data_IF_286295531006
#
_entry.id   IF_286295531006
#
_cell.length_a   1.000
_cell.length_b   1.000
_cell.length_c   1.000
_cell.angle_alpha   90.00
_cell.angle_beta   90.00
_cell.angle_gamma   90.00
#
_symmetry.space_group_name_H-M   'P 1'
#
loop_
_entity.id
_entity.type
_entity.pdbx_description
1 polymer ?
#
# COMPACT_ATOMS: atom_id res chain seq x y z
N UNK A 1 10.47 -21.09 -16.60
CA UNK A 1 10.11 -21.76 -15.63
C UNK A 1 10.17 -23.14 -16.07
N UNK A 2 8.70 -23.58 -17.19
CA UNK A 2 9.04 -25.38 -17.36
C UNK A 2 9.95 -25.50 -17.94
N UNK A 3 10.88 -24.56 -18.75
CA UNK A 3 12.02 -25.17 -19.04
C UNK A 3 13.71 -25.99 -18.22
N UNK A 4 13.37 -25.13 -17.24
CA UNK A 4 14.05 -25.17 -16.00
C UNK A 4 13.80 -25.98 -15.20
N UNK A 5 12.63 -26.41 -15.11
CA UNK A 5 12.00 -27.65 -14.13
C UNK A 5 12.71 -28.78 -15.08
N UNK A 6 12.08 -28.42 -15.86
CA UNK A 6 12.55 -29.98 -17.00
C UNK A 6 14.00 -30.44 -17.16
N UNK A 7 14.82 -29.59 -17.10
CA UNK A 7 16.36 -29.48 -17.52
C UNK A 7 16.65 -30.01 -16.05
N UNK A 8 16.35 -29.41 -14.49
CA UNK A 8 16.67 -29.91 -13.82
C UNK A 8 16.71 -31.08 -13.30
N UNK A 9 14.76 -32.00 -13.62
CA UNK A 9 14.09 -33.13 -13.60
C UNK A 9 15.60 -34.07 -14.85
N UNK A 10 16.04 -33.60 -16.37
CA UNK A 10 16.69 -34.79 -16.56
C UNK A 10 17.40 -34.92 -16.11
N UNK A 11 18.68 -33.69 -15.39
CA UNK A 11 19.63 -34.34 -14.58
C UNK A 11 19.75 -35.17 -12.96
N UNK A 12 18.03 -35.57 -12.64
CA UNK A 12 18.04 -36.03 -11.31
C UNK A 12 18.06 -35.49 -10.12
N UNK A 13 18.11 -33.60 -10.71
CA UNK A 13 17.53 -32.92 -9.31
C UNK A 13 16.46 -32.01 -9.34
N UNK A 14 15.61 -32.98 -9.83
CA UNK A 14 13.53 -32.24 -9.28
C UNK A 14 13.40 -30.84 -8.25
N UNK A 15 13.39 -30.26 -8.39
CA UNK A 15 12.60 -28.83 -7.66
C UNK A 15 11.72 -29.38 -7.03
N UNK A 16 11.98 -29.68 -5.53
CA UNK A 16 11.05 -29.81 -4.13
C UNK A 16 10.31 -28.25 -4.17
N UNK A 17 10.80 -27.42 -4.45
CA UNK A 17 9.64 -26.18 -4.69
C UNK A 17 9.81 -25.49 -6.15
N UNK A 18 9.16 -24.77 -6.52
CA UNK A 18 9.01 -23.49 -7.84
C UNK A 18 7.87 -22.71 -7.17
N UNK A 19 8.82 -21.80 -6.30
CA UNK A 19 7.88 -20.68 -5.48
C UNK A 19 7.95 -19.07 -6.33
N UNK A 20 6.96 -18.41 -6.32
CA UNK A 20 7.00 -17.28 -6.81
C UNK A 20 5.36 -16.45 -6.47
N UNK A 21 5.50 -15.86 -8.21
CA UNK A 21 4.10 -15.35 -7.88
C UNK A 21 3.45 -13.82 -6.75
N UNK A 22 2.92 -13.13 -7.33
CA UNK A 22 2.57 -11.70 -6.16
C UNK A 22 1.31 -11.44 -6.40
N UNK A 23 0.82 -10.33 -5.76
CA UNK A 23 -0.65 -10.15 -5.39
C UNK A 23 -1.54 -9.48 -7.03
N UNK A 24 -0.44 -9.21 -8.01
CA UNK A 24 -1.20 -9.27 -9.23
C UNK A 24 -0.57 -10.07 -10.62
N UNK A 25 -0.17 -11.47 -9.91
CA UNK A 25 0.14 -12.67 -10.65
C UNK A 25 -0.41 -13.68 -10.18
N UNK A 26 -0.63 -14.39 -8.81
CA UNK A 26 -0.93 -15.36 -8.65
C UNK A 26 -2.03 -16.05 -9.18
N UNK A 27 -3.12 -15.86 -9.97
CA UNK A 27 -3.57 -16.28 -10.46
C UNK A 27 -3.46 -17.65 -11.48
N UNK A 28 -2.35 -16.32 -12.17
CA UNK A 28 -1.26 -16.74 -13.31
C UNK A 28 -0.84 -18.04 -12.87
N UNK A 29 -0.03 -17.98 -11.15
CA UNK A 29 0.92 -19.44 -11.16
C UNK A 29 -0.06 -20.56 -10.36
N UNK A 30 -0.86 -20.17 -9.68
CA UNK A 30 -1.65 -21.22 -9.26
C UNK A 30 -2.27 -22.13 -10.29
N UNK A 31 -2.79 -21.36 -11.53
CA UNK A 31 -3.45 -22.17 -12.21
C UNK A 31 -2.30 -22.88 -13.42
N UNK A 32 -0.68 -22.34 -13.12
CA UNK A 32 0.29 -23.01 -14.36
C UNK A 32 0.53 -24.59 -14.03
N UNK A 33 0.18 -24.89 -13.11
CA UNK A 33 0.48 -26.58 -13.06
C UNK A 33 2.19 -26.79 -13.23
N UNK A 34 2.61 -25.54 -12.62
CA UNK A 34 4.35 -25.60 -12.57
C UNK A 34 5.02 -25.12 -11.05
N UNK A 35 4.30 -23.62 -10.71
CA UNK A 35 4.33 -23.66 -9.41
C UNK A 35 3.47 -24.53 -8.26
N UNK A 36 4.44 -24.53 -7.27
CA UNK A 36 3.53 -24.79 -6.14
C UNK A 36 3.76 -24.14 -4.71
N UNK A 37 4.39 -22.83 -4.93
CA UNK A 37 4.07 -22.01 -3.79
C UNK A 37 3.63 -20.77 -4.24
N UNK A 38 3.29 -19.90 -3.53
CA UNK A 38 2.36 -18.69 -3.82
C UNK A 38 4.12 -17.84 -2.92
N UNK A 39 4.12 -16.18 -3.53
CA UNK A 39 4.81 -15.53 -1.90
C UNK A 39 3.89 -13.99 -2.40
N UNK A 40 2.79 -14.02 -2.29
CA UNK A 40 2.47 -12.77 -1.91
C UNK A 40 2.37 -12.07 -0.90
N UNK A 41 2.36 -11.02 -0.74
CA UNK A 41 2.78 -10.13 0.19
C UNK A 41 1.63 -8.82 0.14
N UNK A 42 1.87 -7.44 -0.62
CA UNK A 42 0.79 -6.42 -1.10
C UNK A 42 -0.67 -6.97 -0.65
N UNK A 43 -1.21 -7.37 -0.58
CA UNK A 43 -2.46 -7.91 -0.48
C UNK A 43 -3.34 -8.01 0.80
N UNK A 44 -2.72 -8.18 1.50
CA UNK A 44 -3.17 -8.19 2.92
C UNK A 44 -2.91 -6.40 3.00
N UNK A 45 -2.22 -5.48 2.92
CA UNK A 45 -2.37 -4.09 2.92
C UNK A 45 -3.23 -3.50 1.65
N UNK A 46 -3.07 -3.30 1.00
CA UNK A 46 -2.80 -2.71 -0.32
C UNK A 46 -2.28 -1.08 -0.43
N UNK A 47 -2.51 -0.83 -1.43
CA UNK A 47 -1.72 0.37 -1.76
C UNK A 47 -2.05 1.17 -3.03
N UNK A 48 -2.03 2.32 -3.43
CA UNK A 48 -2.50 2.54 -4.58
C UNK A 48 -1.62 2.69 -5.77
N UNK A 49 -0.76 1.86 -5.97
CA UNK A 49 -0.42 1.62 -7.36
C UNK A 49 -0.81 -0.04 -7.30
N UNK A 50 -0.81 -0.41 -6.60
CA UNK A 50 -1.92 -2.20 -6.39
C UNK A 50 -2.84 -1.18 -6.78
N UNK A 51 -3.75 -0.84 -6.17
CA UNK A 51 -5.00 -0.73 -6.22
C UNK A 51 -5.24 -0.25 -7.84
N UNK A 52 -4.65 0.59 -8.14
CA UNK A 52 -4.79 0.90 -10.06
C UNK A 52 -5.05 -0.24 -10.85
N UNK A 53 -4.45 -1.11 -10.71
CA UNK A 53 -4.84 -2.14 -11.79
C UNK A 53 -5.47 -2.54 -11.88
N UNK A 54 -5.84 -3.77 -13.35
CA UNK A 54 -6.98 -4.50 -13.61
C UNK A 54 -7.01 -5.50 -13.44
N UNK A 55 -8.34 -6.05 -13.12
CA UNK A 55 -9.02 -7.59 -12.96
C UNK A 55 -9.50 -7.91 -14.64
N UNK A 56 -9.57 -9.48 -14.49
CA UNK A 56 -9.82 -9.92 -16.34
C UNK A 56 -10.77 -9.04 -16.20
N UNK A 57 -11.96 -8.75 -15.65
CA UNK A 57 -12.90 -7.33 -16.10
C UNK A 57 -13.00 -5.99 -15.98
N UNK A 58 -11.52 -5.71 -16.33
CA UNK A 58 -11.28 -4.20 -16.39
C UNK A 58 -11.56 -3.35 -14.87
N UNK A 59 -11.90 -4.17 -14.00
CA UNK A 59 -11.93 -3.31 -12.49
C UNK A 59 -11.05 -2.95 -11.90
N UNK A 60 -10.50 -2.50 -11.01
CA UNK A 60 -9.70 -1.70 -10.20
C UNK A 60 -9.41 -2.63 -9.15
N UNK A 61 -8.43 -3.66 -8.98
CA UNK A 61 -8.48 -4.55 -7.46
C UNK A 61 -8.85 -4.36 -6.38
N UNK A 62 -8.46 -2.68 -6.13
CA UNK A 62 -9.34 -2.09 -4.93
C UNK A 62 -10.77 -1.72 -4.69
N UNK A 63 -11.31 -2.22 -5.66
CA UNK A 63 -12.83 -1.96 -5.87
C UNK A 63 -13.86 -3.59 -5.73
N UNK A 64 -12.74 -4.86 -5.25
CA UNK A 64 -13.36 -5.78 -5.22
C UNK A 64 -12.73 -6.79 -4.83
N UNK A 65 -11.56 -7.26 -5.21
CA UNK A 65 -10.57 -7.99 -5.05
C UNK A 65 -9.85 -8.18 -3.77
N UNK A 66 -9.28 -6.77 -3.80
CA UNK A 66 -8.60 -6.87 -2.14
C UNK A 66 -8.90 -5.37 -1.53
N UNK A 67 -9.36 -5.33 -0.21
CA UNK A 67 -9.59 -4.23 0.73
C UNK A 67 -8.34 -3.25 1.06
N UNK A 68 -8.50 -2.15 1.14
CA UNK A 68 -7.41 -0.96 1.65
C UNK A 68 -7.45 -1.54 3.27
N UNK A 69 -6.60 -1.92 3.63
CA UNK A 69 -6.37 -2.35 5.30
C UNK A 69 -4.91 -1.30 5.73
N UNK A 70 -4.15 -0.85 5.15
CA UNK A 70 -3.13 0.15 5.51
C UNK A 70 -3.49 1.40 4.96
N UNK A 71 -3.61 2.46 6.46
CA UNK A 71 -3.63 3.74 6.26
C UNK A 71 -2.63 4.11 7.03
N UNK A 72 -2.08 5.65 5.99
CA UNK A 72 -1.38 6.69 7.03
C UNK A 72 -2.45 7.75 7.51
N UNK A 73 -2.01 7.73 8.85
CA UNK A 73 -3.55 8.70 9.70
C UNK A 73 -2.18 10.08 9.78
N UNK A 74 -3.12 11.28 9.27
CA UNK A 74 -2.38 12.84 9.77
C UNK A 74 -3.69 13.58 9.74
N UNK A 75 -3.17 14.73 10.70
CA UNK A 75 -3.85 15.75 10.95
C UNK A 75 -3.52 16.95 9.94
N UNK A 76 -4.60 17.83 9.85
CA UNK A 76 -4.28 19.04 9.53
C UNK A 76 -4.11 20.01 10.37
N UNK A 77 -2.48 20.87 9.83
CA UNK A 77 -1.81 21.67 10.86
C UNK A 77 -1.73 22.88 10.66
N UNK A 78 -2.27 23.20 9.20
CA UNK A 78 -2.20 24.54 7.92
C UNK A 78 -3.53 24.77 7.87
N UNK A 79 -3.96 25.94 7.39
CA UNK A 79 -5.00 26.54 6.61
C UNK A 79 -5.23 27.71 6.49
N UNK A 80 -3.74 28.33 6.33
CA UNK A 80 -3.92 29.65 5.69
C UNK A 80 -4.46 29.98 4.26
N UNK A 81 -4.61 29.19 3.28
CA UNK A 81 -4.96 29.09 1.71
C UNK A 81 -5.90 28.59 2.06
N UNK A 82 -7.40 29.52 1.48
CA UNK A 82 -8.52 29.20 1.80
C UNK A 82 -9.11 27.87 0.80
N UNK A 83 -8.44 27.81 -0.21
CA UNK A 83 -8.71 26.53 -0.92
C UNK A 83 -7.69 25.12 -0.70
N UNK A 84 -6.46 25.58 0.14
CA UNK A 84 -5.48 24.31 0.83
C UNK A 84 -5.28 23.93 2.14
N UNK A 85 -5.60 22.80 2.63
CA UNK A 85 -4.89 22.35 3.86
C UNK A 85 -3.70 22.27 3.70
N UNK A 86 -2.75 22.11 4.78
CA UNK A 86 -1.23 21.12 5.59
C UNK A 86 -1.51 20.17 6.45
N UNK A 87 -0.85 18.99 5.89
CA UNK A 87 -1.04 18.00 6.63
C UNK A 87 0.06 17.78 7.16
N UNK A 88 0.29 16.69 8.27
CA UNK A 88 1.49 16.34 8.98
C UNK A 88 2.31 14.98 8.92
N UNK A 89 1.63 14.44 7.45
CA UNK A 89 2.26 13.55 6.43
C UNK A 89 2.81 13.57 5.40
N UNK A 90 3.72 14.45 5.33
CA UNK A 90 5.24 14.56 4.30
C UNK A 90 5.74 13.25 3.73
N UNK A 91 6.99 13.39 2.66
CA UNK A 91 7.61 12.44 2.39
C UNK A 91 8.24 11.15 3.59
N UNK A 92 8.68 11.65 4.90
CA UNK A 92 9.32 11.09 5.84
C UNK A 92 8.46 10.17 6.28
N UNK A 93 6.46 10.35 6.33
CA UNK A 93 6.01 9.51 6.54
C UNK A 93 5.68 8.36 5.79
N UNK A 94 6.36 8.02 4.59
CA UNK A 94 5.61 7.35 3.58
C UNK A 94 7.12 6.95 2.48
N UNK A 95 6.20 6.71 0.84
CA UNK A 95 7.28 6.95 0.25
C UNK A 95 6.30 7.35 -1.48
N UNK A 96 7.34 7.89 -2.28
CA UNK A 96 6.51 8.19 -3.36
C UNK A 96 7.17 8.03 -5.10
N UNK A 97 8.14 6.44 -4.88
CA UNK A 97 8.58 5.96 -5.64
C UNK A 97 7.72 5.29 -6.84
N UNK A 98 6.13 4.91 -6.18
CA UNK A 98 5.11 4.56 -7.05
C UNK A 98 4.03 5.57 -7.21
N UNK A 99 4.71 6.88 -6.63
CA UNK A 99 3.80 8.15 -7.04
C UNK A 99 2.88 8.36 -5.17
N UNK A 100 2.00 9.64 -5.57
CA UNK A 100 1.18 10.33 -4.43
C UNK A 100 0.30 9.44 -3.12
N UNK A 101 0.09 9.29 -2.43
CA UNK A 101 -0.76 8.65 -1.64
C UNK A 101 -2.16 9.60 -2.34
N UNK A 102 -3.29 8.59 -2.10
CA UNK A 102 -4.90 9.42 -2.06
C UNK A 102 -6.01 9.54 -0.35
N UNK A 103 -6.09 10.47 -0.28
CA UNK A 103 -7.35 10.97 0.47
C UNK A 103 -8.59 9.25 0.72
N UNK A 104 -8.81 8.58 1.50
CA UNK A 104 -9.84 7.95 1.28
C UNK A 104 -10.89 8.11 2.50
N UNK A 105 -12.14 7.43 1.18
CA UNK A 105 -13.51 7.64 2.06
C UNK A 105 -14.02 8.72 1.59
N UNK A 106 -13.69 9.80 0.69
CA UNK A 106 -14.18 11.11 0.25
C UNK A 106 -13.36 11.52 -1.00
N UNK A 107 -14.14 12.41 -1.86
CA UNK A 107 -14.13 12.87 -3.11
C UNK A 107 -13.72 14.30 -3.15
N UNK A 108 -13.89 15.32 -2.36
CA UNK A 108 -14.08 16.41 -2.13
C UNK A 108 -12.88 17.27 -2.06
N UNK A 109 -11.29 16.81 -1.36
CA UNK A 109 -10.15 16.85 -0.99
C UNK A 109 -9.46 16.06 -1.82
N UNK A 110 -8.21 16.33 -2.50
CA UNK A 110 -6.74 15.81 -2.95
C UNK A 110 -5.32 15.97 -2.28
N UNK A 111 -4.97 15.00 -2.06
CA UNK A 111 -3.61 15.29 -1.74
C UNK A 111 -2.83 15.49 -3.13
N UNK A 112 -2.03 16.16 -3.37
CA UNK A 112 -2.06 17.40 -4.74
C UNK A 112 0.19 17.05 -4.67
N UNK A 113 1.22 17.10 -3.36
CA UNK A 113 2.21 17.15 -3.35
C UNK A 113 2.51 16.93 -1.80
N UNK A 114 3.74 16.48 -1.33
CA UNK A 114 4.69 16.70 -0.33
C UNK A 114 6.02 17.41 -0.35
N UNK A 115 6.19 17.50 0.75
CA UNK A 115 7.79 17.88 1.04
C UNK A 115 7.84 16.57 2.23
N UNK A 116 9.18 17.11 2.72
CA UNK A 116 9.50 15.83 3.49
C UNK A 116 8.22 15.82 5.23
N UNK A 117 7.99 16.87 5.57
CA UNK A 117 7.38 16.78 6.98
C UNK A 117 5.98 17.22 6.67
N UNK A 118 5.57 17.62 4.97
CA UNK A 118 4.01 18.12 4.92
C UNK A 118 3.44 17.62 3.93
N UNK A 119 2.35 16.80 3.45
CA UNK A 119 1.23 17.14 2.72
C UNK A 119 0.33 18.08 2.18
N UNK A 120 0.56 18.37 0.86
CA UNK A 120 -0.50 19.67 0.76
C UNK A 120 -1.84 18.97 -0.18
N UNK A 121 -2.66 19.26 0.22
CA UNK A 121 -4.29 18.59 0.38
C UNK A 121 -5.17 19.92 -0.55
N UNK A 122 -5.90 19.56 -1.93
CA UNK A 122 -6.72 20.60 -2.63
C UNK A 122 -7.68 20.73 -1.46
N UNK A 123 -8.45 21.54 -1.23
CA UNK A 123 -9.55 21.51 -0.35
C UNK A 123 -10.46 23.32 -1.14
N UNK A 124 -10.85 22.91 -2.48
CA UNK A 124 -11.43 24.08 -2.78
C UNK A 124 -12.51 24.71 -2.36
N UNK A 125 -13.73 23.88 -1.53
CA UNK A 125 -14.37 24.04 -0.64
C UNK A 125 -14.57 24.73 0.29
N UNK A 126 -13.21 24.69 1.16
CA UNK A 126 -12.66 25.13 2.50
C UNK A 126 -13.10 24.49 3.64
N UNK A 127 -13.58 23.21 3.23
CA UNK A 127 -14.19 21.97 4.43
C UNK A 127 -13.16 21.73 5.48
N UNK A 128 -11.94 21.11 5.19
CA UNK A 128 -11.09 20.95 6.08
C UNK A 128 -10.60 21.53 7.30
N UNK A 129 -10.85 21.45 8.65
CA UNK A 129 -10.42 22.57 10.01
C UNK A 129 -8.86 21.85 10.42
N UNK A 130 -8.12 22.96 11.39
CA UNK A 130 -6.70 22.63 11.79
C UNK A 130 -7.47 21.52 13.10
N UNK A 131 -6.70 20.58 12.99
CA UNK A 131 -6.83 19.30 13.66
C UNK A 131 -7.84 17.75 13.46
N UNK A 132 -8.25 18.66 12.37
CA UNK A 132 -9.15 16.96 11.25
C UNK A 132 -8.06 16.11 11.14
N UNK A 133 -8.63 14.87 10.96
CA UNK A 133 -7.77 13.95 11.08
C UNK A 133 -8.54 13.20 9.84
N UNK A 134 -7.26 12.82 8.49
CA UNK A 134 -7.62 12.00 7.12
C UNK A 134 -6.74 10.54 7.33
N UNK A 135 -7.25 10.16 6.38
CA UNK A 135 -6.89 8.51 6.24
C UNK A 135 -6.04 8.83 4.91
N UNK A 136 -4.73 8.25 4.36
CA UNK A 136 -4.43 8.29 3.32
C UNK A 136 -3.65 6.70 3.14
N UNK A 137 -4.46 5.95 1.92
CA UNK A 137 -4.03 4.95 1.33
C UNK A 137 -2.53 5.39 0.40
N UNK A 138 -1.11 4.78 1.40
CA UNK A 138 -0.05 5.17 0.38
C UNK A 138 -0.07 4.60 -0.74
N UNK A 139 0.89 5.41 -1.66
CA UNK A 139 1.38 5.12 -2.81
C UNK A 139 1.80 3.93 -2.69
N UNK A 140 2.91 3.34 -1.88
CA UNK A 140 3.34 2.20 -2.41
C UNK A 140 3.51 1.32 -0.66
N UNK A 141 3.30 0.44 -0.28
CA UNK A 141 2.65 -0.32 1.09
C UNK A 141 4.20 -0.57 1.78
N UNK A 142 4.87 -0.72 1.01
CA UNK A 142 6.11 -1.80 1.49
C UNK A 142 7.27 -0.67 2.20
N UNK A 143 7.69 0.12 1.18
CA UNK A 143 8.29 1.26 1.99
C UNK A 143 8.16 2.19 2.64
N UNK A 144 6.57 2.24 2.28
CA UNK A 144 5.69 3.07 3.80
C UNK A 144 6.31 2.52 4.97
N UNK A 145 5.81 0.97 5.10
CA UNK A 145 6.22 0.45 6.34
C UNK A 145 7.17 0.99 6.90
N UNK A 146 8.15 0.17 6.00
CA UNK A 146 9.79 0.05 6.59
C UNK A 146 10.18 2.00 7.24
N UNK A 147 9.81 3.01 7.12
CA UNK A 147 9.89 3.99 7.83
C UNK A 147 9.05 4.48 9.11
N UNK A 148 8.24 3.45 9.50
CA UNK A 148 7.07 3.58 10.92
C UNK A 148 7.63 2.35 11.37
N UNK A 149 7.94 2.57 12.94
CA UNK A 149 7.97 1.58 14.47
C UNK A 149 7.14 0.31 14.40
N UNK A 150 5.86 1.19 14.20
CA UNK A 150 4.14 0.86 14.61
C UNK A 150 3.25 0.71 13.88
N UNK A 151 2.80 -0.27 13.96
CA UNK A 151 1.41 -0.34 13.00
C UNK A 151 0.31 -0.15 14.31
N UNK A 152 -0.88 0.55 14.24
CA UNK A 152 -1.78 1.00 15.59
C UNK A 152 -2.91 -0.15 14.75
N UNK A 153 -3.11 -0.84 14.94
CA UNK A 153 -4.62 -1.84 14.40
C UNK A 153 -5.75 -1.44 15.31
N UNK A 154 -6.89 -0.99 14.69
CA UNK A 154 -8.30 -0.38 15.11
C UNK A 154 -9.13 -1.11 14.26
N UNK A 155 -10.15 -1.29 15.17
CA UNK A 155 -11.28 -2.19 15.30
C UNK A 155 -12.59 -1.18 15.63
N UNK A 156 -13.43 -1.06 15.38
CA UNK A 156 -14.52 -0.92 15.83
C UNK A 156 -14.53 0.88 16.76
N UNK A 157 -13.46 1.76 15.89
CA UNK A 157 -13.28 3.11 15.91
C UNK A 157 -12.45 3.44 17.60
N UNK A 158 -11.57 2.03 18.09
CA UNK A 158 -10.67 1.41 18.85
C UNK A 158 -9.60 1.20 18.41
N UNK A 159 -8.41 1.53 18.94
CA UNK A 159 -7.12 0.87 19.02
C UNK A 159 -7.43 -0.48 19.85
N UNK A 160 -7.23 -1.18 19.53
CA UNK A 160 -7.19 -2.70 19.62
C UNK A 160 -5.95 -3.19 19.66
N UNK A 161 -5.24 -3.10 18.92
CA UNK A 161 -3.61 -3.34 19.29
C UNK A 161 -2.63 -2.04 18.56
N UNK A 162 -1.31 -2.98 18.97
CA UNK A 162 -0.12 -1.45 18.59
C UNK A 162 1.30 -2.56 18.45
N UNK A 163 1.70 -2.86 17.00
CA UNK A 163 2.16 -3.89 16.56
C UNK A 163 3.81 -3.34 16.65
N UNK A 164 4.57 -4.01 16.77
CA UNK A 164 6.35 -3.34 16.54
C UNK A 164 5.96 -4.06 14.75
N UNK A 165 6.92 -2.69 14.58
CA UNK A 165 7.63 -3.20 13.01
C UNK A 165 8.79 -4.25 12.60
N UNK A 166 9.01 -5.01 13.28
CA UNK A 166 10.14 -6.16 14.16
C UNK A 166 11.49 -5.66 13.34
N UNK A 167 11.07 -6.04 12.14
CA UNK A 167 12.25 -5.90 10.84
C UNK A 167 12.45 -4.52 10.27
N UNK A 168 11.88 -3.30 10.87
CA UNK A 168 12.11 -2.33 10.00
C UNK A 168 13.54 -2.11 9.93
N UNK A 169 13.78 -1.69 8.57
CA UNK A 169 15.47 -1.07 8.61
C UNK A 169 16.69 -2.35 8.65
N UNK A 170 16.23 -3.69 8.81
CA UNK A 170 17.03 -4.72 8.59
C UNK A 170 17.49 -5.22 7.21
N UNK A 171 18.15 -4.63 6.64
CA UNK A 171 19.18 -4.87 5.35
C UNK A 171 20.49 -5.45 5.39
N UNK A 172 20.93 -5.85 6.35
CA UNK A 172 22.01 -6.64 6.41
C UNK A 172 22.06 -8.20 7.06
#
# INVERSE_FOLDING_TARGET
MKEAVAGLKAAGLEPELVSGGGTGSYYFEAASGVYNELQCGSYAFMDADYGRILDREGKRIDQGEWENALFILTSVMSHAKADKAICDAGLKAQSVDSGLPFVHGRDDVKYIKCSDEHGVIEDPAGVLKINEKLRLVPGHCDPTCNVHDWYVGVRNGKVETVWPISARGKAY
#
